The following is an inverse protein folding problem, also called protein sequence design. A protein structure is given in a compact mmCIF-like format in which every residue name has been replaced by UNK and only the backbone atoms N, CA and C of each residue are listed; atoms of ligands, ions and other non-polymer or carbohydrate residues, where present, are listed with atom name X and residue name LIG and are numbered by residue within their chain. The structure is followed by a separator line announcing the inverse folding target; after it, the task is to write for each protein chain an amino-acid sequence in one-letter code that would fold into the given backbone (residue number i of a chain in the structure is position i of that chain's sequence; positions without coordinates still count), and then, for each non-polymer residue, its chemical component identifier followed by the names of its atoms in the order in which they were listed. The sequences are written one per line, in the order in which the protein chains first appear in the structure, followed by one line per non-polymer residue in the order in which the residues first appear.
data_IF_469159251880
#
_entry.id   IF_469159251880
#
_cell.length_a   1.000
_cell.length_b   1.000
_cell.length_c   1.000
_cell.angle_alpha   90.00
_cell.angle_beta   90.00
_cell.angle_gamma   90.00
#
_symmetry.space_group_name_H-M   'P 1'
#
loop_
_entity.id
_entity.type
_entity.pdbx_description
1 polymer ?
#
# COMPACT_ATOMS: atom_id res chain seq x y z
N UNK A 1 -26.14 -6.36 59.82
CA UNK A 1 -26.05 -6.37 58.31
C UNK A 1 -24.98 -6.10 57.84
N UNK A 2 -24.50 -7.43 57.82
CA UNK A 2 -22.95 -7.77 57.56
C UNK A 2 -23.10 -7.70 55.72
N UNK A 3 -22.41 -6.76 55.06
CA UNK A 3 -22.54 -6.86 53.47
C UNK A 3 -21.63 -7.70 53.86
N UNK A 4 -21.48 -9.17 52.78
CA UNK A 4 -20.53 -10.36 52.80
C UNK A 4 -20.06 -9.90 51.76
N UNK A 5 -18.64 -9.84 51.38
CA UNK A 5 -17.94 -9.67 50.15
C UNK A 5 -17.87 -10.89 49.26
N UNK A 6 -18.35 -10.76 48.31
CA UNK A 6 -18.36 -12.04 47.44
C UNK A 6 -17.40 -12.13 46.94
N UNK A 7 -16.89 -13.60 47.00
CA UNK A 7 -16.04 -14.33 46.80
C UNK A 7 -15.36 -13.92 45.19
N UNK A 8 -16.10 -13.82 44.42
CA UNK A 8 -15.55 -13.23 43.17
C UNK A 8 -14.83 -12.42 42.60
N UNK A 9 -15.29 -10.93 43.57
CA UNK A 9 -14.70 -9.52 43.69
C UNK A 9 -12.98 -9.54 44.27
N UNK A 10 -12.69 -10.37 44.75
CA UNK A 10 -11.40 -10.81 45.71
C UNK A 10 -10.61 -11.26 44.63
N UNK A 11 -11.24 -11.90 43.91
CA UNK A 11 -10.15 -12.10 42.33
C UNK A 11 -10.11 -11.68 41.34
N UNK A 12 -10.92 -11.16 41.14
CA UNK A 12 -11.05 -10.00 39.94
C UNK A 12 -10.02 -8.76 40.76
N UNK A 13 -9.63 -8.45 41.63
CA UNK A 13 -9.01 -7.92 42.26
C UNK A 13 -7.47 -7.86 42.14
N UNK A 14 -7.33 -9.36 42.54
CA UNK A 14 -6.07 -10.07 42.28
C UNK A 14 -5.05 -10.39 40.94
N UNK A 15 -6.50 -10.51 39.93
CA UNK A 15 -6.13 -10.42 38.71
C UNK A 15 -5.96 -8.74 37.99
N UNK A 16 -6.38 -7.73 38.71
CA UNK A 16 -6.26 -6.45 38.03
C UNK A 16 -4.62 -6.10 39.27
N UNK A 17 -4.36 -6.07 40.20
CA UNK A 17 -3.44 -6.18 40.68
C UNK A 17 -2.21 -6.90 40.09
N UNK A 18 -2.25 -7.86 39.61
CA UNK A 18 -1.39 -8.27 38.79
C UNK A 18 -0.75 -8.06 37.42
N UNK A 19 -2.25 -8.12 36.95
CA UNK A 19 -2.16 -7.11 35.14
C UNK A 19 -1.58 -5.48 35.59
N UNK A 20 -1.73 -4.73 36.56
CA UNK A 20 -1.27 -3.37 36.59
C UNK A 20 0.48 -4.03 37.00
N UNK A 21 0.60 -4.52 37.74
CA UNK A 21 2.20 -4.74 38.58
C UNK A 21 2.65 -5.36 37.15
N UNK A 22 2.23 -6.28 36.13
CA UNK A 22 3.01 -6.18 35.06
C UNK A 22 3.32 -5.49 34.06
N UNK A 23 2.16 -4.37 33.85
CA UNK A 23 2.16 -2.93 32.81
C UNK A 23 2.94 -1.94 33.74
N UNK A 24 3.17 -2.29 34.70
CA UNK A 24 3.84 -1.04 35.43
C UNK A 24 5.46 -1.28 35.25
N UNK A 25 5.70 -2.75 35.42
CA UNK A 25 7.04 -3.81 35.25
C UNK A 25 7.31 -3.23 33.77
N UNK A 26 6.81 -3.26 32.90
CA UNK A 26 6.52 -3.63 31.16
C UNK A 26 7.11 -1.93 31.06
N UNK A 27 6.39 -0.99 31.67
CA UNK A 27 6.31 0.42 31.81
C UNK A 27 7.69 1.22 31.78
N UNK A 28 8.00 0.54 33.25
CA UNK A 28 9.39 0.71 33.61
C UNK A 28 10.55 0.22 33.03
N UNK A 29 10.86 -1.21 32.65
CA UNK A 29 11.14 -1.30 31.84
C UNK A 29 11.33 -0.83 29.97
N UNK A 30 10.44 -0.26 29.56
CA UNK A 30 10.31 0.04 28.80
C UNK A 30 10.67 1.81 28.33
N UNK A 31 10.73 2.61 29.71
CA UNK A 31 11.12 3.78 30.03
C UNK A 31 12.70 3.70 30.19
N UNK A 32 13.23 2.52 30.94
CA UNK A 32 14.79 2.36 30.85
C UNK A 32 15.38 2.66 29.67
N UNK A 33 14.45 1.68 29.06
CA UNK A 33 15.64 1.40 27.65
C UNK A 33 14.85 2.43 26.45
N UNK A 34 14.42 3.36 27.03
CA UNK A 34 13.92 4.72 26.00
C UNK A 34 14.90 5.39 26.89
N UNK A 35 15.02 5.73 27.99
CA UNK A 35 16.21 6.74 28.57
C UNK A 35 17.86 6.62 27.97
N UNK A 36 17.87 4.95 28.09
CA UNK A 36 19.47 4.34 27.40
C UNK A 36 19.55 4.79 26.21
N UNK A 37 18.66 4.51 25.41
CA UNK A 37 18.38 4.87 23.88
C UNK A 37 18.27 6.32 23.61
N UNK A 38 17.52 7.07 24.55
CA UNK A 38 17.56 8.66 24.12
C UNK A 38 19.26 9.06 24.79
N UNK A 39 19.83 9.00 25.58
CA UNK A 39 21.17 9.29 25.94
C UNK A 39 22.36 9.44 24.85
N UNK A 40 21.70 8.23 24.13
CA UNK A 40 23.01 8.12 23.37
C UNK A 40 22.59 8.23 22.24
N UNK A 41 21.38 8.22 21.26
CA UNK A 41 20.77 8.36 20.60
C UNK A 41 20.81 10.30 20.22
N UNK A 42 20.72 11.30 21.78
CA UNK A 42 21.05 12.26 21.88
C UNK A 42 22.56 12.97 21.42
N UNK A 43 23.38 12.64 21.92
CA UNK A 43 24.65 12.91 22.06
C UNK A 43 24.81 12.24 20.06
N UNK A 44 24.79 11.73 19.50
CA UNK A 44 24.97 11.31 18.25
C UNK A 44 24.22 12.24 16.92
N UNK A 45 22.58 12.67 17.57
CA UNK A 45 21.91 12.95 16.84
C UNK A 45 22.23 15.12 16.97
N UNK A 46 22.68 15.08 17.80
CA UNK A 46 22.94 16.88 18.31
C UNK A 46 24.67 17.11 17.14
N UNK A 47 25.52 16.24 17.03
CA UNK A 47 26.17 16.50 16.30
C UNK A 47 25.84 16.70 14.86
N UNK A 48 25.03 15.48 14.38
CA UNK A 48 24.63 15.50 12.76
C UNK A 48 23.58 16.35 12.91
N UNK A 49 22.67 16.66 13.46
CA UNK A 49 21.61 17.84 13.30
C UNK A 49 22.01 19.15 13.10
N UNK A 50 22.95 19.83 13.94
CA UNK A 50 23.63 20.41 13.24
C UNK A 50 23.61 20.85 11.93
N UNK A 51 24.71 20.33 11.23
CA UNK A 51 25.25 20.30 9.76
C UNK A 51 24.01 19.93 9.04
N UNK A 52 22.94 18.89 9.48
CA UNK A 52 21.48 18.83 8.49
C UNK A 52 20.71 19.99 8.86
N UNK A 53 20.43 20.33 9.80
CA UNK A 53 19.52 21.46 9.96
C UNK A 53 19.82 22.56 9.11
N UNK A 54 20.71 23.35 8.93
CA UNK A 54 21.38 24.39 7.62
C UNK A 54 21.09 24.08 6.35
N UNK A 55 21.63 22.22 6.36
CA UNK A 55 21.22 22.74 4.95
C UNK A 55 19.66 21.90 4.46
N UNK A 56 19.07 22.04 5.66
CA UNK A 56 18.05 21.44 5.24
C UNK A 56 16.49 22.69 5.24
N UNK A 57 16.98 23.34 6.05
CA UNK A 57 16.36 24.99 5.75
C UNK A 57 17.14 25.46 4.60
N UNK A 58 18.14 25.53 3.98
CA UNK A 58 18.41 26.47 3.03
C UNK A 58 17.76 25.93 1.45
N UNK A 59 17.33 24.01 1.92
CA UNK A 59 16.98 23.57 0.27
C UNK A 59 15.33 23.91 0.87
N UNK A 60 15.00 24.14 1.92
CA UNK A 60 13.59 24.09 2.23
C UNK A 60 12.80 25.70 1.79
N UNK A 61 13.85 26.49 2.09
CA UNK A 61 13.39 27.99 1.49
C UNK A 61 13.17 28.55 0.05
N UNK A 62 14.16 27.96 -0.79
CA UNK A 62 13.70 27.58 -2.14
C UNK A 62 13.06 26.96 -2.98
N UNK A 63 12.41 25.77 -2.12
CA UNK A 63 11.45 24.80 -3.26
C UNK A 63 9.77 24.61 -2.05
N UNK A 64 9.89 25.58 -0.78
CA UNK A 64 8.56 25.68 -0.49
C UNK A 64 7.18 25.98 -0.68
N UNK A 65 7.09 27.10 -1.62
CA UNK A 65 6.04 27.43 -2.65
C UNK A 65 5.30 26.58 -3.72
N UNK A 66 6.60 25.49 -4.13
CA UNK A 66 6.38 23.96 -4.67
C UNK A 66 5.90 23.30 -3.98
N UNK A 67 6.48 22.98 -2.84
CA UNK A 67 6.03 21.73 -2.01
C UNK A 67 4.50 22.15 -1.12
N UNK A 68 3.99 23.69 -1.05
CA UNK A 68 2.77 23.64 -0.23
C UNK A 68 2.16 23.66 -1.23
N UNK A 69 2.02 23.97 -2.44
CA UNK A 69 0.88 23.99 -3.81
C UNK A 69 0.47 22.66 -3.40
N UNK A 70 1.87 21.58 -3.99
CA UNK A 70 2.01 20.28 -4.21
C UNK A 70 0.88 19.39 -2.50
N UNK A 71 1.21 19.88 -1.50
CA UNK A 71 1.06 19.28 -0.80
C UNK A 71 -0.62 19.61 -0.16
N UNK A 72 -0.88 20.72 -0.18
CA UNK A 72 -2.22 21.69 0.19
C UNK A 72 -3.23 20.67 -0.92
N UNK A 73 -2.89 20.39 -2.33
CA UNK A 73 -3.79 20.21 -3.58
C UNK A 73 -4.00 17.92 -2.77
N UNK A 74 -2.81 17.59 -2.13
CA UNK A 74 -2.97 16.20 -2.01
C UNK A 74 -4.09 16.09 -0.88
N UNK A 75 -3.81 17.10 -0.01
CA UNK A 75 -4.36 17.18 1.79
C UNK A 75 -5.94 17.39 1.24
N UNK A 76 -6.28 18.42 0.26
CA UNK A 76 -7.59 18.38 -0.28
C UNK A 76 -8.37 17.30 -0.98
N UNK A 77 -7.74 16.69 -2.30
CA UNK A 77 -7.84 15.55 -2.39
C UNK A 77 -8.45 14.18 -1.75
N UNK A 78 -7.32 13.77 -0.81
CA UNK A 78 -7.75 13.28 1.03
C UNK A 78 -8.78 13.50 1.63
N UNK A 79 -8.97 14.83 1.25
CA UNK A 79 -10.12 15.26 2.66
C UNK A 79 -11.29 14.69 1.99
N UNK A 80 -11.54 15.21 0.19
CA UNK A 80 -12.49 14.96 -0.27
C UNK A 80 -12.98 12.91 -0.48
N UNK A 81 -11.70 12.59 -0.77
CA UNK A 81 -11.88 10.81 -0.60
C UNK A 81 -12.58 10.57 0.77
N UNK A 82 -11.90 10.55 1.79
CA UNK A 82 -12.45 10.38 3.38
C UNK A 82 -13.97 10.99 3.57
N UNK A 83 -14.49 12.04 2.66
CA UNK A 83 -15.78 12.52 2.85
C UNK A 83 -16.58 11.69 1.97
N UNK A 84 -16.01 11.66 0.81
CA UNK A 84 -16.91 10.61 -0.18
C UNK A 84 -16.88 9.35 0.64
N UNK A 85 -16.44 8.86 1.20
CA UNK A 85 -16.25 7.41 1.74
C UNK A 85 -17.41 7.01 2.69
N UNK A 86 -17.17 8.47 3.50
CA UNK A 86 -18.14 8.74 4.71
C UNK A 86 -19.56 8.65 4.62
N UNK A 87 -19.89 9.13 3.38
CA UNK A 87 -21.22 9.40 2.56
C UNK A 87 -21.82 8.16 2.45
N UNK A 88 -20.72 6.92 1.82
CA UNK A 88 -21.08 5.27 1.70
C UNK A 88 -21.33 4.59 3.01
N UNK A 89 -20.98 5.36 3.91
CA UNK A 89 -21.45 4.78 4.93
C UNK A 89 -23.26 5.24 5.88
N UNK A 90 -23.45 5.98 5.37
CA UNK A 90 -25.17 6.43 5.55
C UNK A 90 -24.56 7.81 6.45
N UNK A 91 -25.17 8.74 6.87
CA UNK A 91 -25.20 10.09 7.33
C UNK A 91 -25.32 10.27 8.65
N UNK A 92 -26.25 9.34 9.44
CA UNK A 92 -26.28 8.82 10.79
C UNK A 92 -25.47 8.13 11.69
N UNK A 93 -24.52 7.51 10.74
CA UNK A 93 -22.95 6.70 11.62
C UNK A 93 -22.14 7.35 12.21
N UNK A 94 -21.88 7.06 13.17
CA UNK A 94 -20.19 7.36 14.10
C UNK A 94 -19.28 7.35 13.40
N UNK A 95 -19.42 6.69 12.02
CA UNK A 95 -18.47 7.22 10.99
C UNK A 95 -18.40 7.86 10.29
N UNK A 96 -19.45 8.51 9.73
CA UNK A 96 -19.65 9.57 9.09
C UNK A 96 -19.28 10.61 9.57
N UNK A 97 -19.34 10.96 11.07
CA UNK A 97 -20.05 12.26 11.69
C UNK A 97 -17.55 12.18 12.05
N UNK A 98 -16.58 10.81 11.85
CA UNK A 98 -16.03 10.91 12.52
C UNK A 98 -14.91 11.54 11.47
N UNK A 99 -15.48 10.74 10.02
CA UNK A 99 -14.80 11.01 8.48
C UNK A 99 -14.98 12.59 8.50
N UNK A 100 -16.30 12.89 8.53
CA UNK A 100 -16.51 14.74 8.25
C UNK A 100 -16.26 15.42 9.28
N UNK A 101 -15.49 15.42 10.73
CA UNK A 101 -14.59 15.75 11.55
C UNK A 101 -13.07 16.02 11.24
N UNK A 102 -12.48 14.65 10.17
CA UNK A 102 -11.69 14.45 9.84
C UNK A 102 -11.17 15.44 8.85
N UNK A 103 -11.71 14.77 7.83
CA UNK A 103 -11.90 15.74 6.91
C UNK A 103 -11.37 17.43 6.89
N UNK A 104 -12.95 17.87 7.97
CA UNK A 104 -13.00 19.48 8.15
C UNK A 104 -11.67 19.96 8.93
N UNK A 105 -11.32 19.23 9.89
CA UNK A 105 -9.64 19.05 10.18
C UNK A 105 -8.17 19.45 9.17
N UNK A 106 -8.49 18.38 8.29
CA UNK A 106 -7.55 18.34 7.04
C UNK A 106 -7.45 19.78 6.02
N UNK A 107 -8.84 20.36 6.12
CA UNK A 107 -9.04 21.31 5.22
C UNK A 107 -8.33 22.17 5.84
N UNK A 108 -8.70 22.46 7.09
CA UNK A 108 -8.34 23.70 7.91
C UNK A 108 -6.97 23.44 7.83
N UNK A 109 -6.13 22.28 7.97
CA UNK A 109 -4.51 22.88 8.24
C UNK A 109 -4.01 23.15 6.34
N UNK A 110 -5.14 22.17 5.67
CA UNK A 110 -4.54 22.82 4.18
C UNK A 110 -4.54 24.06 4.13
N UNK A 111 -5.29 24.88 4.46
CA UNK A 111 -5.61 26.47 4.47
C UNK A 111 -4.75 27.15 5.49
N UNK A 112 -4.33 26.56 6.56
CA UNK A 112 -3.31 27.14 7.50
C UNK A 112 -2.02 27.08 6.68
N UNK A 113 -1.26 25.79 5.96
CA UNK A 113 -0.47 25.32 5.28
C UNK A 113 0.02 26.77 4.14
N UNK A 114 -1.18 26.90 3.73
CA UNK A 114 -1.40 27.73 2.85
C UNK A 114 -1.21 29.38 2.67
N UNK A 115 -1.58 29.76 3.83
CA UNK A 115 -1.83 31.39 4.31
C UNK A 115 -0.40 31.35 5.04
N UNK A 116 0.45 30.30 5.78
CA UNK A 116 1.33 30.76 6.81
C UNK A 116 2.59 30.80 6.46
N UNK A 117 3.54 31.61 6.77
CA UNK A 117 4.88 31.98 6.32
C UNK A 117 5.46 30.56 6.89
N UNK A 118 6.91 29.95 6.51
CA UNK A 118 7.60 28.99 7.30
C UNK A 118 8.05 29.50 8.72
N UNK A 119 8.23 30.40 8.82
CA UNK A 119 9.09 31.29 9.62
C UNK A 119 7.80 30.62 10.91
N UNK A 120 6.36 31.83 10.99
CA UNK A 120 5.67 31.17 12.00
C UNK A 120 5.37 29.78 11.83
N UNK A 121 5.06 28.89 11.18
CA UNK A 121 4.77 27.47 10.95
C UNK A 121 5.61 26.49 12.16
N UNK A 122 6.82 26.93 11.77
CA UNK A 122 8.32 26.72 12.82
C UNK A 122 8.25 26.92 14.27
N UNK A 123 7.93 27.96 14.52
CA UNK A 123 7.12 28.20 15.85
C UNK A 123 6.62 27.53 16.58
N UNK A 124 5.09 27.69 15.95
CA UNK A 124 3.70 26.92 16.21
C UNK A 124 4.42 25.27 16.36
N UNK A 125 4.73 24.60 15.54
CA UNK A 125 5.41 23.14 15.66
C UNK A 125 6.61 23.02 16.86
N UNK A 126 7.16 23.51 17.18
CA UNK A 126 8.25 24.03 18.28
C UNK A 126 7.21 24.33 19.88
N UNK A 127 6.43 24.99 19.08
CA UNK A 127 5.46 25.30 20.52
C UNK A 127 4.76 24.02 20.93
N UNK A 128 3.83 23.59 19.87
CA UNK A 128 3.47 21.97 20.22
C UNK A 128 3.96 20.90 20.31
N UNK A 129 5.45 20.82 19.98
CA UNK A 129 6.22 19.93 20.56
C UNK A 129 6.70 19.79 22.18
N UNK A 130 6.71 21.53 22.55
CA UNK A 130 6.86 21.47 24.16
C UNK A 130 5.87 20.64 24.85
N UNK A 131 4.69 21.26 24.32
CA UNK A 131 3.61 21.39 24.70
C UNK A 131 3.10 19.81 25.16
N UNK A 132 3.12 19.34 23.92
CA UNK A 132 2.85 17.33 23.89
C UNK A 132 3.74 16.60 22.96
N UNK A 133 5.22 16.46 24.63
CA UNK A 133 6.31 15.87 23.65
C UNK A 133 5.99 14.00 23.38
N UNK A 134 5.17 13.30 24.16
CA UNK A 134 4.97 12.05 23.54
C UNK A 134 4.17 12.16 22.15
N UNK A 135 3.24 13.26 21.89
CA UNK A 135 2.21 12.88 20.50
C UNK A 135 3.51 13.63 19.45
N UNK A 136 4.15 14.44 19.65
CA UNK A 136 5.64 14.72 19.22
C UNK A 136 6.90 13.58 18.34
N UNK A 137 6.87 12.71 19.39
CA UNK A 137 7.55 12.24 19.22
C UNK A 137 7.09 11.03 18.44
N UNK A 138 5.65 10.49 18.99
CA UNK A 138 5.04 9.37 18.29
C UNK A 138 4.78 9.92 16.55
N UNK A 139 4.05 11.07 16.46
CA UNK A 139 4.58 11.62 15.07
C UNK A 139 5.44 11.70 14.32
N UNK A 140 6.52 11.93 14.49
CA UNK A 140 7.63 12.31 14.20
C UNK A 140 8.30 10.45 14.00
N UNK A 141 8.09 9.58 15.23
CA UNK A 141 8.72 8.22 14.25
C UNK A 141 7.77 7.31 13.19
N UNK A 142 6.29 7.57 13.21
CA UNK A 142 5.96 7.58 12.31
C UNK A 142 5.68 8.24 10.92
N UNK A 143 6.06 9.31 11.07
CA UNK A 143 6.66 10.06 9.97
C UNK A 143 7.86 9.88 8.89
N UNK A 144 8.95 9.90 10.14
CA UNK A 144 9.91 9.29 9.97
C UNK A 144 10.40 8.06 8.97
N UNK A 145 9.32 7.02 9.58
CA UNK A 145 9.18 5.74 9.35
C UNK A 145 8.68 5.63 7.66
N UNK A 146 7.43 6.54 7.02
CA UNK A 146 6.91 6.98 6.43
C UNK A 146 7.48 6.90 5.33
N UNK A 147 8.38 8.18 5.22
CA UNK A 147 9.37 8.45 4.92
C UNK A 147 10.19 7.40 4.56
N UNK A 148 10.88 7.17 5.50
CA UNK A 148 11.86 5.84 5.18
C UNK A 148 11.37 4.67 4.16
N UNK A 149 9.99 4.29 4.24
CA UNK A 149 9.31 3.17 3.25
C UNK A 149 9.62 3.48 1.83
N UNK A 150 9.01 5.02 1.80
CA UNK A 150 9.13 5.49 0.52
C UNK A 150 9.95 6.03 0.06
N UNK A 151 11.00 5.91 0.62
CA UNK A 151 12.61 6.08 0.24
C UNK A 151 13.13 4.59 -0.64
N UNK A 152 12.94 3.63 0.48
CA UNK A 152 12.97 2.30 0.43
C UNK A 152 12.31 1.60 -0.69
N UNK A 153 11.31 2.32 -1.23
CA UNK A 153 10.00 1.50 -2.11
C UNK A 153 10.58 2.42 -3.13
N UNK A 154 10.90 3.74 -3.64
CA UNK A 154 11.36 4.18 -4.91
C UNK A 154 12.48 3.36 -5.32
N UNK A 155 13.90 3.17 -4.46
CA UNK A 155 14.68 1.88 -4.85
C UNK A 155 14.78 0.91 -5.57
N UNK A 156 13.34 -0.27 -5.50
CA UNK A 156 12.77 -1.38 -6.20
C UNK A 156 12.59 -1.16 -7.50
N UNK A 157 12.12 0.13 -7.95
CA UNK A 157 12.04 0.32 -9.25
C UNK A 157 13.36 0.24 -10.37
N UNK A 158 14.49 0.30 -9.65
CA UNK A 158 15.71 0.58 -10.30
C UNK A 158 16.41 -0.67 -11.01
N UNK A 159 15.29 -2.04 -10.56
CA UNK A 159 16.49 -3.12 -10.72
C UNK A 159 15.59 -4.25 -12.23
N UNK A 160 15.21 -3.26 -12.94
CA UNK A 160 14.58 -4.53 -14.04
C UNK A 160 15.38 -3.54 -15.85
N UNK A 161 16.46 -3.34 -15.62
CA UNK A 161 17.20 -3.21 -17.09
C UNK A 161 18.61 -3.53 -16.88
N UNK A 162 18.75 -4.86 -16.87
CA UNK A 162 20.34 -5.56 -17.28
C UNK A 162 20.17 -4.88 -19.06
N UNK A 163 21.18 -4.21 -19.01
CA UNK A 163 21.52 -3.80 -20.50
C UNK A 163 21.99 -4.57 -21.00
N UNK A 164 21.57 -5.71 -21.85
CA UNK A 164 22.01 -6.51 -22.41
C UNK A 164 22.81 -5.79 -23.74
N UNK A 165 23.09 -4.64 -23.73
CA UNK A 165 23.97 -3.83 -25.39
C UNK A 165 24.98 -4.05 -25.42
N UNK A 166 25.84 -4.33 -24.57
CA UNK A 166 27.39 -4.33 -24.33
C UNK A 166 28.19 -5.48 -24.24
N UNK A 167 27.62 -6.64 -24.99
CA UNK A 167 28.92 -7.59 -25.46
C UNK A 167 29.80 -7.45 -26.29
N UNK A 168 30.83 -7.30 -26.22
CA UNK A 168 31.47 -6.77 -27.52
C UNK A 168 31.90 -8.97 -28.06
N UNK A 169 31.42 -8.66 -29.59
CA UNK A 169 31.40 -9.78 -30.40
C UNK A 169 32.62 -10.91 -29.97
N UNK A 170 32.84 -11.51 -29.30
CA UNK A 170 33.89 -12.80 -29.13
C UNK A 170 33.26 -13.95 -29.41
N UNK A 171 33.72 -14.13 -30.65
CA UNK A 171 33.46 -15.46 -31.56
C UNK A 171 32.72 -16.51 -30.39
N UNK A 172 31.29 -17.34 -30.95
CA UNK A 172 31.02 -18.22 -30.50
C UNK A 172 31.24 -19.36 -31.15
N UNK A 173 31.72 -20.87 -31.16
CA UNK A 173 31.95 -21.85 -31.68
C UNK A 173 30.64 -22.21 -32.75
N UNK A 174 30.65 -22.63 -33.57
CA UNK A 174 29.41 -23.27 -34.52
C UNK A 174 29.44 -24.72 -33.79
N UNK A 175 28.24 -24.83 -33.50
CA UNK A 175 27.80 -26.36 -33.18
C UNK A 175 27.31 -27.24 -34.59
N UNK A 176 27.91 -28.80 -34.43
CA UNK A 176 28.13 -29.82 -35.31
C UNK A 176 26.44 -30.02 -35.52
N UNK A 177 26.39 -30.31 -37.27
CA UNK A 177 24.85 -30.99 -37.63
C UNK A 177 24.65 -32.25 -37.17
N UNK A 178 23.61 -32.37 -36.22
CA UNK A 178 23.44 -33.46 -35.89
C UNK A 178 22.45 -34.43 -36.81
N UNK A 179 22.70 -35.93 -36.68
CA UNK A 179 22.49 -36.77 -37.62
C UNK A 179 20.79 -37.41 -37.00
N UNK A 180 20.29 -37.33 -37.94
CA UNK A 180 18.77 -37.56 -37.73
C UNK A 180 18.16 -39.45 -37.38
N UNK A 181 18.04 -39.60 -36.13
CA UNK A 181 17.91 -41.41 -36.50
C UNK A 181 16.89 -41.75 -37.37
N UNK A 182 16.72 -43.10 -37.89
CA UNK A 182 15.95 -43.71 -38.40
C UNK A 182 14.08 -44.00 -38.11
N UNK A 183 13.19 -43.47 -38.38
CA UNK A 183 11.67 -43.61 -37.68
C UNK A 183 11.56 -45.19 -37.86
N UNK A 184 11.04 -45.55 -36.58
CA UNK A 184 10.81 -46.75 -36.74
C UNK A 184 8.85 -46.80 -36.27
N UNK A 185 8.51 -47.43 -37.38
CA UNK A 185 6.83 -47.81 -37.59
C UNK A 185 6.51 -48.64 -36.45
N UNK A 186 5.26 -47.58 -35.51
CA UNK A 186 4.06 -47.75 -34.59
C UNK A 186 3.64 -48.60 -34.93
N UNK A 187 2.82 -49.91 -34.65
CA UNK A 187 1.61 -50.46 -35.27
C UNK A 187 0.63 -49.90 -34.82
N UNK A 188 -1.16 -50.48 -35.36
CA UNK A 188 -2.08 -49.86 -35.87
C UNK A 188 -3.15 -50.90 -34.32
N UNK A 189 -4.25 -50.45 -34.49
CA UNK A 189 -4.91 -50.76 -33.19
C UNK A 189 -5.91 -51.84 -34.29
N UNK A 190 -6.24 -53.04 -33.73
CA UNK A 190 -6.46 -53.80 -34.56
C UNK A 190 -7.77 -53.93 -34.29
N UNK A 191 -9.04 -53.89 -34.95
CA UNK A 191 -10.88 -54.03 -34.56
C UNK A 191 -11.05 -55.22 -34.39
N UNK A 192 -11.38 -55.66 -33.95
CA UNK A 192 -12.47 -56.72 -33.04
C UNK A 192 -13.91 -56.94 -32.77
N UNK A 193 -15.27 -57.41 -33.64
CA UNK A 193 -16.25 -57.43 -33.41
C UNK A 193 -16.71 -58.42 -33.78
N UNK A 194 -17.82 -59.05 -32.74
CA UNK A 194 -18.89 -60.09 -32.96
C UNK A 194 -19.96 -59.99 -31.53
N UNK A 195 -21.09 -59.86 -31.86
CA UNK A 195 -22.00 -60.38 -31.15
C UNK A 195 -23.35 -59.61 -31.09
N UNK A 196 -23.91 -59.90 -32.86
CA UNK A 196 -25.36 -59.79 -33.10
C UNK A 196 -26.53 -59.07 -32.50
N UNK A 197 -27.21 -58.22 -33.21
CA UNK A 197 -28.79 -58.00 -33.63
C UNK A 197 -30.36 -58.52 -32.93
N UNK A 198 -31.30 -58.13 -32.91
CA UNK A 198 -31.83 -57.22 -33.76
C UNK A 198 -32.51 -56.19 -33.42
N UNK A 199 -32.97 -55.23 -34.51
CA UNK A 199 -34.19 -54.12 -34.45
C UNK A 199 -35.62 -54.40 -35.08
N UNK A 200 -36.80 -54.03 -34.95
CA UNK A 200 -37.79 -53.02 -35.65
C UNK A 200 -37.98 -51.82 -34.81
N UNK A 201 -37.71 -50.86 -36.41
CA UNK A 201 -38.74 -49.94 -37.26
C UNK A 201 -40.35 -49.61 -36.56
N UNK A 202 -39.73 -47.99 -36.23
CA UNK A 202 -40.97 -47.18 -36.64
C UNK A 202 -40.67 -46.06 -36.90
N UNK A 203 -40.86 -45.36 -38.07
CA UNK A 203 -41.18 -44.36 -38.90
C UNK A 203 -41.72 -43.82 -38.28
N UNK A 204 -42.01 -42.07 -38.14
CA UNK A 204 -42.43 -40.73 -38.78
C UNK A 204 -42.58 -39.88 -37.97
N UNK A 205 -42.32 -38.89 -38.54
CA UNK A 205 -42.13 -37.51 -38.19
C UNK A 205 -41.34 -36.35 -37.06
N UNK A 206 -41.41 -35.16 -37.21
CA UNK A 206 -41.19 -34.14 -38.20
C UNK A 206 -41.07 -32.94 -37.15
N UNK A 207 -39.62 -31.98 -37.98
CA UNK A 207 -39.44 -30.64 -37.83
C UNK A 207 -39.46 -29.50 -36.76
N UNK A 208 -37.98 -28.41 -36.86
CA UNK A 208 -37.79 -27.38 -36.73
C UNK A 208 -37.11 -27.45 -35.62
N UNK A 209 -35.75 -26.45 -35.86
CA UNK A 209 -35.72 -25.56 -36.33
C UNK A 209 -34.35 -24.67 -36.20
N UNK A 210 -33.21 -24.09 -37.36
CA UNK A 210 -32.69 -23.32 -37.43
C UNK A 210 -31.27 -23.29 -36.79
N UNK A 211 -30.46 -23.43 -37.07
CA UNK A 211 -28.95 -22.71 -36.72
C UNK A 211 -28.55 -21.24 -36.40
N UNK A 212 -27.74 -20.55 -36.08
CA UNK A 212 -27.02 -18.99 -36.60
C UNK A 212 -25.44 -19.18 -36.40
N UNK A 213 -24.71 -19.07 -37.37
CA UNK A 213 -23.43 -18.61 -37.26
C UNK A 213 -23.47 -16.97 -37.91
N UNK A 214 -22.82 -16.90 -37.02
CA UNK A 214 -21.91 -15.46 -37.23
C UNK A 214 -22.02 -13.97 -36.73
N UNK A 215 -21.11 -13.53 -36.45
CA UNK A 215 -20.76 -12.11 -36.53
C UNK A 215 -18.79 -11.98 -36.45
N UNK A 216 -18.56 -10.93 -37.46
CA UNK A 216 -18.62 -10.21 -38.09
C UNK A 216 -18.23 -8.50 -37.02
N UNK A 217 -17.40 -7.93 -37.40
CA UNK A 217 -16.30 -7.57 -38.29
C UNK A 217 -15.84 -5.96 -38.09
N UNK A 218 -15.07 -5.91 -37.80
CA UNK A 218 -14.63 -4.38 -37.58
C UNK A 218 -14.40 -3.49 -39.04
N UNK A 219 -15.04 -2.28 -38.88
CA UNK A 219 -15.26 -1.43 -39.66
C UNK A 219 -13.82 -0.66 -39.58
N UNK A 220 -13.34 -0.58 -40.71
CA UNK A 220 -12.20 0.51 -41.37
C UNK A 220 -12.94 1.61 -41.69
N UNK A 221 -11.98 2.42 -41.74
CA UNK A 221 -11.81 4.24 -41.97
C UNK A 221 -11.60 4.96 -43.18
N UNK A 222 -12.24 5.57 -44.27
CA UNK A 222 -11.15 5.87 -44.91
C UNK A 222 -11.40 7.21 -45.41
N UNK A 223 -10.20 7.91 -45.81
CA UNK A 223 -9.81 9.05 -46.59
C UNK A 223 -9.51 10.61 -45.80
N UNK A 224 -8.46 10.76 -46.41
CA UNK A 224 -8.21 12.37 -46.31
C UNK A 224 -7.25 12.87 -47.48
N UNK A 225 -7.60 13.23 -48.80
CA UNK A 225 -6.26 13.52 -49.36
C UNK A 225 -6.11 15.13 -48.72
N UNK A 226 -4.39 15.48 -49.44
CA UNK A 226 -4.64 16.89 -49.60
C UNK A 226 -3.01 16.57 -50.31
N UNK A 227 -3.18 17.56 -51.55
CA UNK A 227 -2.52 18.28 -52.46
C UNK A 227 -1.03 18.58 -52.72
#
# INVERSE_FOLDING_TARGET
MTDNPNPNDAKLEAERRKAQQDAQKAADEATERAKSATGKAKEAAQAEAQHLTEKARAMAEEQVEGIKNQATSRIDETADHIRNAGHEFGDDSYQAQAADYLASNLSQAADFIREQDLGTLSDDVSEFARRNPALFLGGAALAGFALARMIKATDRDGQYRYDYDNIPARRAPVPAPRHEAPYEPRPAPTTGATGTAPRPTGAAGSTGGVGSAGTVGTPAKPGGTTR
#
